data_IF_827651635671
#
_entry.id   IF_827651635671
#
_cell.length_a   1.000
_cell.length_b   1.000
_cell.length_c   1.000
_cell.angle_alpha   90.00
_cell.angle_beta   90.00
_cell.angle_gamma   90.00
#
_symmetry.space_group_name_H-M   'P 1'
#
loop_
_entity.id
_entity.type
_entity.pdbx_description
1 polymer ?
#
# COMPACT_ATOMS: atom_id res chain seq x y z
N UNK A 1 -25.11 18.69 -18.96
CA UNK A 1 -23.35 18.57 -19.90
C UNK A 1 -23.77 20.68 -19.56
N UNK A 2 -22.62 21.15 -18.42
CA UNK A 2 -21.80 22.40 -18.02
C UNK A 2 -20.46 21.97 -18.20
N UNK A 3 -20.06 23.58 -19.56
CA UNK A 3 -18.98 23.45 -19.90
C UNK A 3 -17.41 24.39 -19.17
N UNK A 4 -17.91 23.76 -17.69
CA UNK A 4 -16.91 24.65 -16.69
C UNK A 4 -15.70 23.83 -16.31
N UNK A 5 -15.47 22.61 -16.40
CA UNK A 5 -14.64 21.69 -15.80
C UNK A 5 -13.73 21.04 -16.92
N UNK A 6 -14.05 21.69 -18.37
CA UNK A 6 -12.24 21.78 -19.44
C UNK A 6 -11.54 22.54 -19.07
N UNK A 7 -11.31 23.84 -18.60
CA UNK A 7 -10.26 24.46 -18.56
C UNK A 7 -9.51 24.65 -17.50
N UNK A 8 -9.97 24.11 -16.14
CA UNK A 8 -8.66 23.91 -15.04
C UNK A 8 -7.63 22.74 -15.44
N UNK A 9 -7.77 21.67 -16.24
CA UNK A 9 -7.21 21.26 -16.50
C UNK A 9 -6.06 21.64 -17.61
N UNK A 10 -6.77 21.90 -18.79
CA UNK A 10 -5.90 22.60 -19.94
C UNK A 10 -5.32 23.57 -19.21
N UNK A 11 -5.30 24.66 -18.75
CA UNK A 11 -4.60 25.73 -17.59
C UNK A 11 -3.82 24.90 -16.79
N UNK A 12 -3.93 24.09 -16.20
CA UNK A 12 -2.46 22.86 -15.04
C UNK A 12 -1.66 23.00 -16.13
N UNK A 13 -2.15 21.89 -17.15
CA UNK A 13 -1.30 21.25 -17.97
C UNK A 13 -0.12 22.31 -18.73
N UNK A 14 -1.17 23.54 -19.23
CA UNK A 14 -0.43 24.64 -19.71
C UNK A 14 0.90 24.99 -18.70
N UNK A 15 0.60 25.54 -17.62
CA UNK A 15 1.44 25.95 -16.66
C UNK A 15 2.35 25.17 -16.60
N UNK A 16 2.59 23.32 -16.51
CA UNK A 16 3.02 22.88 -16.39
C UNK A 16 4.00 22.62 -17.23
N UNK A 17 3.22 22.76 -18.46
CA UNK A 17 4.38 22.52 -20.23
C UNK A 17 5.23 23.97 -19.97
N UNK A 18 4.70 24.92 -19.11
CA UNK A 18 5.04 26.53 -19.25
C UNK A 18 6.57 26.21 -18.18
N UNK A 19 6.31 25.63 -17.19
CA UNK A 19 7.63 25.58 -16.44
C UNK A 19 8.53 24.57 -16.88
N UNK A 20 8.34 23.76 -17.69
CA UNK A 20 9.16 22.92 -18.12
C UNK A 20 10.20 23.33 -19.40
N UNK A 21 9.39 24.58 -19.79
CA UNK A 21 10.04 25.19 -21.13
C UNK A 21 11.08 26.27 -20.39
N UNK A 22 10.33 26.89 -19.28
CA UNK A 22 11.24 27.99 -18.81
C UNK A 22 12.89 27.27 -18.16
N UNK A 23 12.64 26.15 -17.72
CA UNK A 23 13.70 25.41 -17.33
C UNK A 23 15.00 24.72 -18.16
N UNK A 24 14.53 24.63 -19.49
CA UNK A 24 15.20 24.18 -20.96
C UNK A 24 16.06 22.58 -20.17
N UNK A 25 15.00 22.01 -19.98
CA UNK A 25 15.29 20.64 -19.79
C UNK A 25 15.70 20.08 -21.21
N UNK A 26 16.58 19.59 -20.97
CA UNK A 26 17.23 18.68 -22.49
C UNK A 26 16.73 17.48 -22.20
N UNK A 27 15.27 17.11 -23.60
CA UNK A 27 15.01 15.64 -23.25
C UNK A 27 15.47 14.42 -23.48
N UNK A 28 16.38 13.88 -22.60
CA UNK A 28 16.89 13.34 -22.20
C UNK A 28 16.03 11.92 -21.80
N UNK A 29 15.97 10.82 -21.74
CA UNK A 29 15.61 9.19 -20.89
C UNK A 29 15.68 9.51 -19.32
N UNK A 30 16.80 10.27 -18.61
CA UNK A 30 16.82 10.23 -17.52
C UNK A 30 16.50 11.79 -17.12
N UNK A 31 16.07 12.82 -17.85
CA UNK A 31 15.69 13.76 -17.30
C UNK A 31 13.84 13.56 -17.53
N UNK A 32 13.34 12.42 -17.95
CA UNK A 32 11.74 12.49 -18.51
C UNK A 32 11.10 11.64 -17.06
N UNK A 33 12.43 10.85 -16.07
CA UNK A 33 12.00 9.92 -15.04
C UNK A 33 11.40 11.12 -14.07
N UNK A 34 12.90 12.10 -13.86
CA UNK A 34 12.83 13.13 -12.65
C UNK A 34 11.77 14.06 -12.99
N UNK A 35 11.08 14.23 -14.08
CA UNK A 35 9.59 15.21 -14.46
C UNK A 35 8.95 14.40 -14.18
N UNK A 36 8.47 13.03 -14.44
CA UNK A 36 7.47 12.54 -14.01
C UNK A 36 7.22 11.97 -12.17
N UNK A 37 8.61 11.82 -11.26
CA UNK A 37 8.55 12.13 -10.66
C UNK A 37 8.22 13.39 -9.56
N UNK A 38 8.58 14.35 -10.37
CA UNK A 38 8.40 15.85 -10.14
C UNK A 38 6.71 16.20 -9.97
N UNK A 39 6.22 15.51 -11.20
CA UNK A 39 4.85 15.33 -11.41
C UNK A 39 3.66 14.87 -9.98
N UNK A 40 4.45 13.36 -10.17
CA UNK A 40 4.05 12.43 -9.00
C UNK A 40 3.85 13.28 -7.48
N UNK A 41 4.56 14.21 -7.09
CA UNK A 41 4.95 14.90 -6.32
C UNK A 41 3.90 16.18 -6.11
N UNK A 42 4.25 16.55 -6.99
CA UNK A 42 3.10 18.10 -7.32
C UNK A 42 1.35 17.69 -7.48
N UNK A 43 1.19 16.27 -7.55
CA UNK A 43 -0.06 15.90 -7.95
C UNK A 43 -0.42 15.35 -6.54
N UNK A 44 0.41 14.59 -6.09
CA UNK A 44 0.12 14.32 -4.62
C UNK A 44 -0.37 15.73 -3.50
N UNK A 45 0.71 16.73 -3.67
CA UNK A 45 0.17 17.68 -3.31
C UNK A 45 -0.83 18.88 -3.57
N UNK A 46 -1.41 18.61 -4.63
CA UNK A 46 -2.47 19.48 -4.97
C UNK A 46 -3.92 18.59 -4.52
N UNK A 47 -3.92 16.95 -4.02
CA UNK A 47 -4.53 16.22 -3.85
C UNK A 47 -4.99 16.26 -2.41
N UNK A 48 -4.16 16.14 -1.80
CA UNK A 48 -3.53 16.81 -0.16
C UNK A 48 -4.64 17.83 0.47
N UNK A 49 -4.31 18.76 -0.22
CA UNK A 49 -4.32 20.51 -0.01
C UNK A 49 -6.10 20.62 -0.26
N UNK A 50 -6.14 20.25 -1.75
CA UNK A 50 -7.42 20.74 -1.84
C UNK A 50 -8.08 19.53 -1.98
N UNK A 51 -8.93 19.48 -0.98
CA UNK A 51 -10.05 17.86 -1.01
C UNK A 51 -11.59 18.19 -1.45
N UNK A 52 -11.19 19.18 -2.99
CA UNK A 52 -12.53 19.55 -3.69
C UNK A 52 -12.76 19.12 -5.11
N UNK A 53 -11.75 18.35 -5.45
CA UNK A 53 -12.17 18.20 -7.14
C UNK A 53 -11.95 16.51 -7.00
N UNK A 54 -13.30 16.38 -6.90
CA UNK A 54 -13.62 14.81 -7.45
C UNK A 54 -13.37 14.75 -8.66
N UNK A 55 -12.33 14.53 -9.18
CA UNK A 55 -11.50 13.81 -10.06
C UNK A 55 -12.02 12.00 -9.93
N UNK A 56 -13.10 11.66 -10.91
CA UNK A 56 -12.92 10.12 -10.63
C UNK A 56 -12.29 9.95 -11.32
N UNK A 57 -11.22 9.26 -10.34
CA UNK A 57 -9.87 8.67 -10.92
C UNK A 57 -10.23 6.72 -10.26
N UNK A 58 -11.35 6.71 -10.99
CA UNK A 58 -11.46 5.11 -10.15
C UNK A 58 -11.01 4.10 -10.86
N UNK A 59 -10.17 4.44 -12.19
CA UNK A 59 -9.10 3.69 -12.89
C UNK A 59 -7.96 3.61 -13.84
N UNK A 60 -7.34 5.17 -13.17
CA UNK A 60 -5.85 5.27 -13.55
C UNK A 60 -5.20 5.54 -12.83
N UNK A 61 -4.94 5.18 -11.19
CA UNK A 61 -4.65 5.86 -9.99
C UNK A 61 -3.14 4.59 -9.77
N UNK A 62 -3.11 3.54 -10.67
CA UNK A 62 -2.01 2.94 -10.25
C UNK A 62 -2.04 1.67 -11.65
N UNK A 63 -0.72 2.29 -12.69
CA UNK A 63 -0.52 1.30 -13.90
C UNK A 63 -0.86 0.20 -12.84
N UNK A 64 -2.43 -0.47 -13.06
CA UNK A 64 -2.14 -2.07 -12.50
C UNK A 64 -1.41 -3.22 -13.85
N UNK A 65 -0.59 -2.77 -14.28
CA UNK A 65 0.25 -3.30 -15.03
C UNK A 65 1.28 -4.10 -14.47
N UNK A 66 1.34 -3.37 -12.95
CA UNK A 66 2.96 -3.72 -12.55
C UNK A 66 3.07 -4.28 -11.14
N UNK A 67 1.61 -4.01 -10.39
CA UNK A 67 1.54 -4.90 -8.99
C UNK A 67 0.19 -6.50 -9.90
N UNK A 68 1.46 -7.24 -9.41
CA UNK A 68 0.62 -8.55 -9.89
C UNK A 68 -0.42 -8.93 -8.94
N UNK A 69 -1.23 -9.79 -10.10
CA UNK A 69 -2.59 -10.40 -8.62
C UNK A 69 -2.10 -10.77 -7.85
N UNK A 70 -1.19 -11.78 -7.68
CA UNK A 70 -0.50 -12.38 -6.66
C UNK A 70 -0.11 -11.28 -5.40
N UNK A 71 0.66 -10.09 -5.48
CA UNK A 71 0.96 -9.76 -4.80
C UNK A 71 0.04 -8.78 -4.28
N UNK A 72 -1.16 -8.32 -4.46
CA UNK A 72 -2.47 -7.76 -4.56
C UNK A 72 -3.02 -9.02 -3.53
N UNK A 73 -3.13 -9.82 -3.60
CA UNK A 73 -3.80 -11.37 -2.95
C UNK A 73 -2.89 -11.27 -1.72
N UNK A 74 -1.76 -11.43 -1.51
CA UNK A 74 -0.89 -11.52 -1.04
C UNK A 74 -0.88 -10.52 0.24
N UNK A 75 -0.82 -9.36 0.27
CA UNK A 75 -1.25 -8.45 1.01
C UNK A 75 -2.40 -7.88 1.69
N UNK A 76 -3.19 -8.26 0.87
CA UNK A 76 -5.26 -8.50 1.78
C UNK A 76 -4.94 -9.32 2.48
N UNK A 77 -4.51 -10.94 1.87
CA UNK A 77 -4.79 -11.80 2.71
C UNK A 77 -3.72 -11.97 4.25
N UNK A 78 -2.62 -11.46 4.12
CA UNK A 78 -1.56 -11.30 5.02
C UNK A 78 -2.17 -9.99 6.30
N UNK A 79 -2.78 -9.25 5.58
CA UNK A 79 -3.11 -8.19 6.70
C UNK A 79 -4.43 -8.29 7.34
N UNK A 80 -5.13 -8.74 6.58
CA UNK A 80 -6.96 -9.47 6.81
C UNK A 80 -6.15 -10.41 8.26
N UNK A 81 -5.26 -11.60 7.65
CA UNK A 81 -5.24 -12.13 8.57
C UNK A 81 -4.54 -11.89 10.45
N UNK A 82 -3.55 -11.02 10.07
CA UNK A 82 -2.91 -10.45 11.49
C UNK A 82 -3.87 -9.47 11.85
N UNK A 83 -4.60 -8.74 11.30
CA UNK A 83 -5.88 -7.76 12.09
C UNK A 83 -6.68 -8.69 13.07
N UNK A 84 -7.12 -10.00 12.41
CA UNK A 84 -7.93 -10.80 13.40
C UNK A 84 -6.75 -11.02 14.44
N UNK A 85 -5.38 -11.94 13.99
CA UNK A 85 -4.74 -12.52 15.25
C UNK A 85 -5.06 -11.05 16.16
N UNK A 86 -4.46 -9.72 15.48
CA UNK A 86 -4.58 -8.44 16.49
C UNK A 86 -5.31 -8.17 17.65
N UNK A 87 -6.53 -8.17 17.13
CA UNK A 87 -7.86 -8.09 17.43
C UNK A 87 -8.54 -9.43 18.47
N UNK A 88 -8.02 -10.53 18.20
CA UNK A 88 -7.95 -12.05 19.13
C UNK A 88 -7.22 -11.48 20.54
N UNK A 89 -5.87 -11.13 20.21
CA UNK A 89 -5.10 -10.70 21.33
C UNK A 89 -5.15 -10.12 21.93
N UNK A 90 -5.80 -8.66 21.23
CA UNK A 90 -6.27 -7.17 22.15
C UNK A 90 -8.14 -7.88 22.84
N UNK A 91 -8.33 -8.74 22.62
CA UNK A 91 -9.70 -9.00 23.15
C UNK A 91 -9.74 -9.65 24.79
N UNK A 92 -8.87 -10.93 24.19
CA UNK A 92 -8.50 -11.54 25.16
C UNK A 92 -6.95 -11.27 26.54
N UNK A 93 -6.78 -9.82 26.37
CA UNK A 93 -5.69 -9.06 26.95
C UNK A 93 -4.03 -10.42 26.92
N UNK A 94 -3.95 -10.47 26.07
CA UNK A 94 -3.16 -11.60 25.84
C UNK A 94 -1.44 -10.35 25.05
N UNK A 95 -2.40 -9.15 24.38
CA UNK A 95 -1.28 -8.15 23.72
C UNK A 95 0.16 -7.97 24.29
N UNK A 96 -0.15 -7.74 25.63
CA UNK A 96 1.33 -7.57 26.32
C UNK A 96 2.11 -8.68 26.12
N UNK A 97 1.28 -9.93 26.39
CA UNK A 97 2.14 -11.44 26.35
C UNK A 97 2.75 -11.91 25.05
N UNK A 98 1.95 -11.70 24.12
CA UNK A 98 2.11 -12.15 22.75
C UNK A 98 2.39 -10.77 21.79
N UNK A 99 2.40 -9.77 21.79
CA UNK A 99 2.87 -8.56 21.12
C UNK A 99 4.05 -8.12 20.67
N UNK A 100 4.82 -9.31 21.75
CA UNK A 100 6.56 -9.18 21.06
C UNK A 100 6.96 -10.38 20.37
N UNK A 101 5.93 -11.38 20.02
CA UNK A 101 5.92 -12.60 18.96
C UNK A 101 5.65 -12.45 17.54
N UNK A 102 7.21 -12.61 17.54
CA UNK A 102 7.40 -11.90 15.47
C UNK A 102 6.30 -12.89 14.41
N UNK A 103 5.93 -13.73 15.62
CA UNK A 103 5.34 -14.87 14.20
C UNK A 103 3.65 -14.55 14.71
N UNK A 104 3.47 -13.52 15.63
CA UNK A 104 1.51 -13.27 16.10
C UNK A 104 1.77 -11.69 15.87
N UNK A 105 2.65 -11.40 15.02
CA UNK A 105 2.23 -9.45 14.89
C UNK A 105 2.99 -9.08 13.01
N UNK A 106 2.31 -8.30 12.60
CA UNK A 106 2.59 -8.08 11.76
C UNK A 106 3.46 -6.37 11.85
N UNK A 107 4.79 -7.22 10.70
CA UNK A 107 5.61 -6.08 11.00
C UNK A 107 5.97 -4.96 10.06
N UNK A 108 5.06 -5.28 8.89
CA UNK A 108 5.38 -4.24 8.00
C UNK A 108 6.07 -5.25 6.57
N UNK A 109 5.79 -4.83 5.35
CA UNK A 109 6.41 -5.29 4.34
C UNK A 109 8.06 -5.00 4.12
N UNK A 110 8.62 -5.40 3.21
CA UNK A 110 9.69 -5.50 2.76
C UNK A 110 10.12 -4.42 1.85
N UNK A 111 10.30 -2.77 1.28
CA UNK A 111 10.50 -1.95 0.29
C UNK A 111 11.91 -2.12 -0.80
N UNK A 112 12.43 -3.62 -0.28
CA UNK A 112 13.52 -4.19 -1.11
C UNK A 112 13.38 -5.87 -1.19
N UNK A 113 12.50 -6.43 -0.74
CA UNK A 113 12.16 -7.46 -0.19
C UNK A 113 12.62 -8.30 -2.09
N UNK A 114 13.47 -9.37 -1.96
CA UNK A 114 13.81 -9.81 -2.93
C UNK A 114 13.00 -10.84 -3.85
N UNK A 115 11.77 -11.45 -3.39
CA UNK A 115 10.90 -12.20 -4.04
C UNK A 115 9.72 -11.56 -4.54
N UNK A 116 10.61 -12.22 -6.43
CA UNK A 116 10.02 -10.90 -7.49
C UNK A 116 8.03 -11.23 -7.15
N UNK A 117 7.62 -12.11 -6.86
CA UNK A 117 6.39 -12.52 -6.58
C UNK A 117 5.40 -11.76 -5.90
N UNK A 118 6.02 -10.51 -4.87
CA UNK A 118 5.69 -9.98 -3.95
C UNK A 118 6.12 -8.36 -3.93
N UNK A 119 6.93 -8.17 -5.49
CA UNK A 119 7.65 -6.52 -5.87
C UNK A 119 6.27 -5.44 -5.59
N UNK A 120 6.40 -4.27 -5.30
CA UNK A 120 4.91 -3.27 -4.59
C UNK A 120 4.08 -3.60 -3.42
N UNK A 121 4.83 -4.64 -2.67
CA UNK A 121 3.90 -5.14 -1.53
C UNK A 121 3.93 -3.73 -0.70
N UNK A 122 4.91 -3.84 -0.20
CA UNK A 122 4.85 -2.24 0.60
C UNK A 122 3.78 -0.95 -0.10
N UNK A 123 4.08 -0.50 -1.65
CA UNK A 123 3.47 0.25 -2.18
C UNK A 123 1.98 -0.30 -2.24
N UNK A 124 1.37 -1.14 -2.39
CA UNK A 124 -0.17 -1.41 -2.20
C UNK A 124 -0.65 -1.41 -0.44
N UNK A 125 0.02 -2.26 0.66
CA UNK A 125 0.08 -1.86 1.47
C UNK A 125 -0.65 -0.39 2.13
N UNK A 126 0.66 0.83 1.60
CA UNK A 126 0.42 1.98 1.56
C UNK A 126 -0.87 2.19 0.77
N UNK A 127 -1.07 1.94 -0.31
CA UNK A 127 -2.66 2.16 -1.00
C UNK A 127 -3.73 1.88 -0.48
N UNK A 128 -3.33 0.47 0.27
CA UNK A 128 -5.21 0.21 1.15
C UNK A 128 -4.71 0.82 1.87
N UNK A 129 -4.14 1.20 3.19
CA UNK A 129 -4.03 1.29 4.45
C UNK A 129 -4.31 3.09 4.67
N UNK A 130 -3.34 3.69 3.85
CA UNK A 130 -3.24 5.36 3.69
C UNK A 130 -4.25 5.70 2.75
N UNK A 131 -5.03 5.54 1.53
CA UNK A 131 -6.16 5.98 0.96
C UNK A 131 -7.60 5.12 0.79
N UNK A 132 -7.37 3.72 0.99
CA UNK A 132 -8.97 3.38 1.30
C UNK A 132 -9.06 3.45 2.69
N UNK A 133 -8.05 3.35 4.07
CA UNK A 133 -8.60 3.29 4.98
C UNK A 133 -8.67 2.31 5.54
N UNK A 134 -8.33 1.22 4.91
CA UNK A 134 -8.49 -0.10 5.41
C UNK A 134 -7.08 -0.62 6.29
N UNK A 135 -7.73 -1.29 7.67
CA UNK A 135 -6.34 -2.26 8.10
C UNK A 135 -5.40 -0.84 9.01
N UNK A 136 -6.22 0.12 9.51
CA UNK A 136 -5.62 1.29 9.97
C UNK A 136 -4.64 1.29 11.09
N UNK A 137 -4.61 -0.31 11.62
CA UNK A 137 -3.87 -0.51 13.17
C UNK A 137 -2.55 -0.31 12.72
N UNK A 138 -2.06 -0.58 11.31
CA UNK A 138 -0.69 -1.05 10.65
C UNK A 138 -0.15 0.16 9.87
N UNK A 139 -0.95 1.41 10.12
CA UNK A 139 -0.99 2.48 9.11
C UNK A 139 0.98 3.30 9.62
N UNK A 140 1.49 3.14 11.36
CA UNK A 140 2.87 3.34 11.16
C UNK A 140 4.14 2.32 10.73
N UNK A 141 3.79 1.12 10.73
CA UNK A 141 5.05 -0.01 10.59
C UNK A 141 5.03 -0.52 9.43
N UNK A 142 3.58 -0.02 8.14
CA UNK A 142 3.66 -1.08 7.13
C UNK A 142 5.02 -1.12 6.39
N UNK A 143 5.97 -0.14 6.14
CA UNK A 143 7.45 0.06 6.05
C UNK A 143 8.38 -0.73 6.40
N UNK A 144 8.63 -1.18 7.60
CA UNK A 144 8.94 -1.34 8.79
C UNK A 144 9.66 -3.22 8.46
N UNK A 145 9.04 -3.90 7.31
CA UNK A 145 9.38 -5.37 7.52
C UNK A 145 10.90 -5.39 6.53
N UNK A 146 11.25 -7.00 6.94
CA UNK A 146 12.17 -7.59 6.06
C UNK A 146 11.55 -8.19 4.97
N UNK A 147 12.60 -9.02 4.30
CA UNK A 147 12.33 -10.56 3.47
C UNK A 147 12.25 -11.32 4.77
N UNK A 148 12.79 -11.38 6.00
CA UNK A 148 12.32 -12.43 6.81
C UNK A 148 10.98 -12.40 6.81
N UNK A 149 10.28 -11.36 7.59
CA UNK A 149 8.95 -11.29 7.91
C UNK A 149 8.32 -11.74 6.40
N UNK A 150 8.40 -11.37 5.30
CA UNK A 150 7.63 -12.08 3.73
C UNK A 150 7.54 -13.44 4.03
N UNK A 151 8.71 -14.15 4.40
CA UNK A 151 9.06 -15.99 4.52
C UNK A 151 7.69 -16.34 5.73
N UNK A 152 7.59 -15.11 6.69
CA UNK A 152 6.69 -15.47 7.93
C UNK A 152 5.16 -15.50 7.18
N UNK A 153 4.87 -14.72 6.51
CA UNK A 153 3.87 -14.46 6.17
C UNK A 153 3.36 -15.15 5.00
N UNK A 154 4.63 -15.83 4.18
CA UNK A 154 3.82 -17.09 3.05
C UNK A 154 3.90 -18.19 4.15
N UNK A 155 4.34 -18.46 5.31
CA UNK A 155 4.29 -19.67 6.36
C UNK A 155 2.81 -19.86 7.19
N UNK A 156 2.54 -18.34 7.17
CA UNK A 156 1.29 -18.09 8.11
C UNK A 156 0.19 -18.10 7.17
N UNK A 157 0.33 -17.80 6.15
CA UNK A 157 -0.96 -17.89 4.39
C UNK A 157 -0.88 -19.78 4.58
N UNK A 158 0.24 -20.31 4.40
CA UNK A 158 -0.21 -21.56 4.35
C UNK A 158 -1.14 -22.07 5.37
N UNK A 159 -1.00 -21.95 6.60
CA UNK A 159 -1.56 -22.39 7.79
C UNK A 159 -3.22 -22.02 8.04
N UNK A 160 -3.11 -21.37 6.70
CA UNK A 160 -4.60 -20.74 6.56
C UNK A 160 -5.26 -20.63 5.46
N UNK A 161 -4.11 -21.44 4.69
CA UNK A 161 -4.77 -21.62 2.95
C UNK A 161 -5.94 -22.46 2.96
N UNK A 162 -6.27 -23.50 3.56
CA UNK A 162 -7.68 -24.07 3.78
C UNK A 162 -8.60 -24.27 5.00
N UNK A 163 -8.28 -22.79 5.49
CA UNK A 163 -9.06 -22.52 6.88
C UNK A 163 -9.54 -21.63 7.12
N UNK A 164 -10.82 -21.39 7.49
CA UNK A 164 -11.59 -19.98 7.34
C UNK A 164 -10.54 -19.56 8.86
N UNK A 165 -10.55 -18.04 9.04
CA UNK A 165 -9.56 -17.43 9.47
C UNK A 165 -10.73 -16.89 10.69
N UNK A 166 -11.01 -17.53 11.62
CA UNK A 166 -12.02 -17.54 13.05
C UNK A 166 -11.09 -17.63 13.91
N UNK A 167 -12.07 -17.63 15.51
CA UNK A 167 -11.27 -17.57 16.48
C UNK A 167 -10.50 -19.21 16.74
N UNK A 168 -11.72 -20.52 16.18
CA UNK A 168 -10.44 -21.15 16.46
C UNK A 168 -9.59 -22.19 16.03
N UNK A 169 -9.41 -21.44 14.63
CA UNK A 169 -8.52 -21.49 13.92
C UNK A 169 -7.38 -20.25 14.48
N UNK A 170 -7.64 -19.38 14.94
CA UNK A 170 -6.51 -18.39 15.59
C UNK A 170 -5.57 -19.06 16.98
N UNK A 171 -6.86 -19.57 17.81
CA UNK A 171 -5.92 -20.20 19.11
C UNK A 171 -5.40 -21.89 18.45
N UNK A 172 -6.12 -22.63 17.23
CA UNK A 172 -4.74 -23.60 16.96
C UNK A 172 -3.80 -22.58 16.27
N UNK A 173 -3.38 -21.62 15.40
CA UNK A 173 -2.25 -21.17 14.80
C UNK A 173 -1.33 -20.65 16.12
N UNK A 174 -1.86 -19.77 17.33
CA UNK A 174 -0.86 -19.74 18.09
C UNK A 174 -0.37 -20.44 19.46
N UNK A 175 -1.19 -21.82 19.50
CA UNK A 175 -0.84 -23.08 20.31
C UNK A 175 0.42 -23.35 19.56
N UNK A 176 0.28 -23.29 17.99
CA UNK A 176 1.67 -24.06 17.36
C UNK A 176 3.02 -23.16 17.41
N UNK A 177 3.12 -21.75 17.63
CA UNK A 177 4.16 -21.38 17.68
C UNK A 177 4.33 -20.31 18.39
#
# INVERSE_FOLDING_TARGET
MTLENKSYSENFLNILIEILKIKKLDFTEENVNDINDSIYILQHRITSEYHTINVDIEDNLINSQDISLETEHFVKKTLRIFEQIHDYLNENSQLSENGQNPNLIFNGFDEHDDIEEYFGAVDYAEYIINYKKKFIIFKDIFREGTSSDTNRYIETLKFFENKDVNTDSIIDFIKQR
#
